data_IF_718387702537
#
_entry.id   IF_718387702537
#
_cell.length_a   1.000
_cell.length_b   1.000
_cell.length_c   1.000
_cell.angle_alpha   90.00
_cell.angle_beta   90.00
_cell.angle_gamma   90.00
#
_symmetry.space_group_name_H-M   'P 1'
#
loop_
_entity.id
_entity.type
_entity.pdbx_description
1 polymer ?
#
# COMPACT_ATOMS: atom_id res chain seq x y z
N UNK A 1 14.30 -6.96 -5.52
CA UNK A 1 13.56 -8.07 -6.29
C UNK A 1 13.39 -7.84 -8.10
N UNK A 2 12.89 -8.62 -8.48
CA UNK A 2 12.79 -8.19 -9.88
C UNK A 2 11.69 -7.10 -10.02
N UNK A 3 11.10 -6.42 -11.08
CA UNK A 3 9.63 -5.75 -11.75
C UNK A 3 8.95 -7.05 -11.83
N UNK A 4 7.69 -6.39 -11.44
CA UNK A 4 7.02 -8.10 -11.87
C UNK A 4 5.70 -7.87 -10.50
N UNK A 5 4.60 -8.66 -10.89
CA UNK A 5 3.54 -8.95 -10.18
C UNK A 5 3.85 -9.76 -8.90
N UNK A 6 3.40 -9.51 -8.06
CA UNK A 6 3.16 -10.33 -6.31
C UNK A 6 1.67 -10.28 -6.46
N UNK A 7 1.28 -12.01 -6.22
CA UNK A 7 0.06 -12.12 -5.37
C UNK A 7 0.05 -12.38 -3.71
N UNK A 8 -0.46 -11.28 -3.38
CA UNK A 8 -0.65 -11.32 -1.81
C UNK A 8 -1.74 -12.47 -1.52
N UNK A 9 -2.26 -13.15 -1.05
CA UNK A 9 -3.35 -13.37 -0.55
C UNK A 9 -3.80 -13.70 1.14
N UNK A 10 -5.02 -12.97 1.26
CA UNK A 10 -5.59 -13.28 2.41
C UNK A 10 -4.89 -14.21 3.12
N UNK A 11 -5.17 -15.63 3.10
CA UNK A 11 -3.86 -16.21 3.97
C UNK A 11 -2.97 -16.14 4.88
N UNK A 12 -2.05 -15.33 3.60
CA UNK A 12 -0.68 -15.71 3.72
C UNK A 12 -0.57 -14.12 4.95
N UNK A 13 -1.20 -12.89 4.70
CA UNK A 13 -1.87 -11.74 5.51
C UNK A 13 -2.23 -12.52 6.87
N UNK A 14 -3.17 -13.38 7.31
CA UNK A 14 -3.70 -13.57 8.23
C UNK A 14 -2.41 -14.76 8.98
N UNK A 15 -1.76 -15.41 8.17
CA UNK A 15 -1.31 -16.06 8.96
C UNK A 15 0.45 -15.39 9.52
N UNK A 16 0.41 -14.23 8.55
CA UNK A 16 1.67 -13.49 9.15
C UNK A 16 1.23 -12.47 10.36
N UNK A 17 -0.39 -12.54 10.62
CA UNK A 17 -0.59 -11.50 11.87
C UNK A 17 -0.15 -12.94 12.83
N UNK A 18 -1.20 -13.44 12.77
CA UNK A 18 -1.19 -14.80 14.08
C UNK A 18 0.88 -15.09 14.46
N UNK A 19 1.28 -15.05 13.47
CA UNK A 19 2.91 -15.07 13.78
C UNK A 19 3.54 -13.87 14.62
N UNK A 20 2.73 -12.73 14.45
CA UNK A 20 3.29 -11.65 14.65
C UNK A 20 2.67 -11.22 16.32
N UNK A 21 1.29 -12.34 16.49
CA UNK A 21 0.63 -11.87 17.46
C UNK A 21 1.43 -12.58 19.16
N UNK A 22 1.10 -12.01 19.88
CA UNK A 22 1.56 -12.56 21.63
C UNK A 22 0.40 -13.12 22.46
N UNK A 23 0.01 -14.12 23.03
CA UNK A 23 -0.43 -13.86 24.07
C UNK A 23 -1.13 -13.51 24.89
N UNK A 24 -0.79 -12.17 25.25
CA UNK A 24 -0.29 -11.11 26.17
C UNK A 24 -0.74 -10.12 25.29
N UNK A 25 -0.99 -9.47 24.15
CA UNK A 25 -1.46 -8.78 23.39
C UNK A 25 -3.20 -8.30 23.91
N UNK A 26 -3.50 -7.16 23.74
CA UNK A 26 -4.68 -6.29 24.33
C UNK A 26 -5.94 -7.10 22.87
N UNK A 27 -4.86 -6.11 21.50
CA UNK A 27 -5.80 -7.12 20.58
C UNK A 27 -5.63 -8.36 20.01
N UNK A 28 -6.86 -8.84 20.09
CA UNK A 28 -7.14 -10.51 19.66
C UNK A 28 -8.24 -11.23 18.68
N UNK A 29 -7.58 -12.23 18.46
CA UNK A 29 -8.46 -12.82 16.75
C UNK A 29 -8.45 -11.58 15.78
N UNK A 30 -7.67 -11.36 15.50
CA UNK A 30 -7.20 -10.47 14.80
C UNK A 30 -7.66 -11.28 13.39
N UNK A 31 -8.28 -10.68 12.10
CA UNK A 31 -8.57 -11.41 10.71
C UNK A 31 -8.75 -10.54 9.84
N UNK A 32 -7.99 -10.64 8.26
CA UNK A 32 -8.20 -9.73 7.47
C UNK A 32 -8.59 -10.64 6.65
N UNK A 33 -9.68 -9.67 5.95
CA UNK A 33 -10.38 -10.07 5.31
C UNK A 33 -10.20 -9.59 3.73
N UNK A 34 -10.67 -9.89 2.56
CA UNK A 34 -10.07 -8.99 1.14
C UNK A 34 -10.93 -9.42 -0.11
N UNK A 35 -11.51 -8.29 0.01
CA UNK A 35 -12.93 -8.43 -0.97
C UNK A 35 -12.20 -7.79 -2.20
N UNK A 36 -12.75 -7.95 -3.62
CA UNK A 36 -12.71 -6.84 -4.54
C UNK A 36 -12.51 -5.48 -4.53
N UNK A 37 -13.31 -4.93 -3.34
CA UNK A 37 -13.93 -3.39 -3.55
C UNK A 37 -13.00 -3.03 -1.97
N UNK A 38 -12.90 -4.16 -0.92
CA UNK A 38 -12.30 -3.28 0.27
C UNK A 38 -11.58 -4.44 0.92
N UNK A 39 -11.04 -4.07 1.92
CA UNK A 39 -9.74 -4.96 2.85
C UNK A 39 -10.47 -4.09 4.05
N UNK A 40 -10.74 -5.67 5.12
CA UNK A 40 -11.64 -5.27 6.28
C UNK A 40 -10.32 -5.96 7.32
N UNK A 41 -10.33 -5.44 8.74
CA UNK A 41 -9.65 -6.20 9.43
C UNK A 41 -10.60 -6.72 10.65
N UNK A 42 -10.94 -7.71 10.99
CA UNK A 42 -11.51 -7.52 12.37
C UNK A 42 -10.79 -7.81 13.42
N UNK A 43 -10.81 -7.52 14.67
CA UNK A 43 -10.19 -7.61 15.83
C UNK A 43 -11.14 -7.68 17.24
N UNK A 44 -10.82 -8.18 18.42
CA UNK A 44 -11.70 -8.03 19.39
C UNK A 44 -10.42 -7.47 20.28
N UNK A 45 -10.71 -6.24 21.31
CA UNK A 45 -10.04 -5.56 22.37
C UNK A 45 -10.89 -5.80 23.80
N UNK A 46 -10.48 -6.00 24.79
CA UNK A 46 -11.13 -6.25 25.93
C UNK A 46 -12.66 -7.01 26.11
N UNK A 47 -12.64 -7.86 24.72
CA UNK A 47 -13.84 -8.82 24.48
C UNK A 47 -14.63 -8.11 23.88
N UNK A 48 -14.51 -6.98 23.18
CA UNK A 48 -15.25 -6.03 22.33
C UNK A 48 -14.24 -6.56 21.12
N UNK A 49 -15.81 -6.32 20.36
CA UNK A 49 -15.15 -6.44 18.63
C UNK A 49 -15.05 -5.48 17.91
N UNK A 50 -13.82 -5.17 17.25
CA UNK A 50 -13.88 -3.95 15.93
C UNK A 50 -13.83 -4.20 14.83
N UNK A 51 -14.31 -3.67 13.96
CA UNK A 51 -13.37 -3.50 12.58
C UNK A 51 -13.17 -2.33 11.89
N UNK A 52 -11.82 -2.78 11.22
CA UNK A 52 -11.56 -1.56 10.47
C UNK A 52 -11.51 -2.00 9.02
N UNK A 53 -12.38 -1.13 8.21
CA UNK A 53 -12.22 -1.31 6.52
C UNK A 53 -11.18 -0.19 5.65
N UNK A 54 -10.84 -0.54 4.84
CA UNK A 54 -10.16 0.43 3.83
C UNK A 54 -9.99 -0.23 2.39
N UNK A 55 -9.47 0.80 1.80
CA UNK A 55 -9.39 0.90 0.18
C UNK A 55 -7.48 0.76 -0.42
N UNK A 56 -6.95 -0.62 -0.39
CA UNK A 56 -5.60 0.03 -0.87
C UNK A 56 -5.23 0.70 -2.13
N UNK A 57 -4.44 1.74 -2.88
CA UNK A 57 -4.83 2.86 -3.50
C UNK A 57 -3.12 2.82 -3.56
N UNK A 58 -2.93 2.51 -5.09
CA UNK A 58 -1.51 3.68 -5.27
C UNK A 58 -1.66 5.28 -5.83
N UNK A 59 -0.59 5.49 -4.71
CA UNK A 59 -0.47 7.10 -4.68
C UNK A 59 0.80 7.52 -5.18
N UNK A 60 1.34 8.15 -6.16
CA UNK A 60 2.84 8.33 -6.53
C UNK A 60 3.56 7.52 -6.18
N UNK A 61 3.37 6.13 -6.91
CA UNK A 61 4.06 5.19 -6.83
C UNK A 61 4.16 4.37 -5.46
N UNK A 62 3.76 5.11 -4.41
CA UNK A 62 3.58 4.40 -2.68
C UNK A 62 1.85 3.47 -2.97
N UNK A 63 2.17 2.46 -1.93
CA UNK A 63 0.69 1.81 -1.74
C UNK A 63 0.15 2.52 -0.47
N UNK A 64 -0.73 3.11 -0.51
CA UNK A 64 -1.54 4.09 0.76
C UNK A 64 -3.13 2.98 1.19
N UNK A 65 -3.77 3.31 2.05
CA UNK A 65 -4.71 2.59 2.44
C UNK A 65 -5.38 3.87 2.31
N UNK A 66 -6.82 4.07 1.70
CA UNK A 66 -7.89 5.20 1.62
C UNK A 66 -9.19 4.66 2.13
N UNK A 67 -10.48 6.00 2.65
CA UNK A 67 -11.57 5.22 2.77
C UNK A 67 -11.64 4.53 4.20
N UNK A 68 -10.89 4.75 4.97
CA UNK A 68 -10.62 3.71 6.44
C UNK A 68 -11.68 4.26 6.97
N UNK A 69 -12.77 3.37 7.43
CA UNK A 69 -13.58 3.70 8.32
C UNK A 69 -13.30 2.41 9.77
N UNK A 70 -13.84 2.89 10.80
CA UNK A 70 -13.44 2.26 12.03
C UNK A 70 -14.99 2.13 12.90
N UNK A 71 -15.51 0.57 12.75
CA UNK A 71 -16.98 0.52 13.15
C UNK A 71 -16.67 -0.35 14.99
N UNK A 72 -17.92 -0.11 15.82
CA UNK A 72 -17.41 -0.84 16.67
C UNK A 72 -17.00 -0.21 17.92
N UNK A 73 -16.30 -0.42 19.27
CA UNK A 73 -16.31 0.13 20.15
C UNK A 73 -14.76 0.19 19.99
N UNK A 74 -13.72 -0.14 18.78
CA UNK A 74 -12.57 0.59 18.55
C UNK A 74 -12.80 1.76 18.32
N UNK A 75 -14.16 2.61 17.32
CA UNK A 75 -14.46 3.97 17.00
C UNK A 75 -14.22 4.80 18.12
N UNK A 76 -14.43 4.36 19.14
CA UNK A 76 -14.58 5.24 20.89
C UNK A 76 -13.03 5.88 21.04
N UNK A 77 -11.75 4.80 20.83
CA UNK A 77 -10.74 4.83 21.12
C UNK A 77 -9.57 5.25 20.36
N UNK A 78 -9.87 4.81 19.06
CA UNK A 78 -8.80 5.13 17.78
C UNK A 78 -9.90 5.97 16.54
N UNK A 79 -9.50 6.97 15.58
CA UNK A 79 -10.17 7.94 14.91
C UNK A 79 -9.71 7.13 13.56
N UNK A 80 -10.16 6.95 12.49
CA UNK A 80 -9.93 6.35 11.31
C UNK A 80 -8.89 7.33 10.58
N UNK A 81 -8.96 8.85 10.74
CA UNK A 81 -7.34 9.46 10.33
C UNK A 81 -5.97 8.58 11.10
N UNK A 82 -5.85 8.36 12.37
CA UNK A 82 -4.96 7.50 13.06
C UNK A 82 -4.68 6.48 12.44
N UNK A 83 -5.77 5.68 12.24
CA UNK A 83 -5.39 4.17 12.05
C UNK A 83 -4.78 4.50 10.67
N UNK A 84 -5.81 5.63 9.79
CA UNK A 84 -5.01 5.50 8.58
C UNK A 84 -3.49 5.96 8.38
N UNK A 85 -2.69 7.34 9.21
CA UNK A 85 -1.80 8.01 9.33
C UNK A 85 -0.75 6.59 9.68
N UNK A 86 -1.22 5.48 10.89
CA UNK A 86 -0.24 4.75 11.23
C UNK A 86 -0.08 3.36 9.95
N UNK A 87 -1.29 3.35 9.10
CA UNK A 87 -1.42 2.04 8.23
C UNK A 87 0.13 2.43 7.03
N UNK A 88 -0.45 4.05 6.81
CA UNK A 88 -0.08 4.38 5.68
C UNK A 88 2.05 5.19 6.18
N UNK A 89 2.19 5.28 7.29
CA UNK A 89 3.35 5.09 7.79
C UNK A 89 3.81 3.66 7.56
N UNK A 90 3.45 3.03 8.06
CA UNK A 90 4.43 1.36 8.09
C UNK A 90 4.62 0.78 6.43
N UNK A 91 3.07 0.85 5.78
CA UNK A 91 3.47 0.99 4.70
C UNK A 91 4.47 1.39 3.47
N UNK A 92 4.89 2.80 3.59
CA UNK A 92 6.18 3.46 3.38
C UNK A 92 7.72 3.20 3.83
N UNK A 93 7.36 2.43 5.52
CA UNK A 93 8.53 2.00 5.83
C UNK A 93 8.70 0.53 4.85
N UNK A 94 8.03 -0.21 4.94
CA UNK A 94 7.82 -1.52 4.47
C UNK A 94 8.47 -1.41 2.82
N UNK A 95 7.67 -0.29 2.24
CA UNK A 95 7.97 -0.26 0.59
C UNK A 95 9.33 0.60 0.03
N UNK A 96 10.11 0.99 1.36
CA UNK A 96 11.62 1.54 1.78
C UNK A 96 12.66 0.31 1.85
N UNK A 97 11.94 -0.57 2.55
CA UNK A 97 13.00 -1.82 2.44
C UNK A 97 12.78 -2.66 1.48
N UNK A 98 11.64 -2.41 0.75
CA UNK A 98 11.37 -3.37 -0.33
C UNK A 98 12.34 -2.95 -1.74
N UNK A 99 12.29 -1.50 -1.89
CA UNK A 99 12.99 -0.41 -2.80
C UNK A 99 12.73 -0.77 -4.06
N UNK A 100 11.07 -0.75 -4.24
CA UNK A 100 10.63 -0.66 -5.83
C UNK A 100 9.57 0.00 -5.36
N UNK A 101 8.83 0.78 -6.53
CA UNK A 101 7.92 1.30 -6.24
C UNK A 101 6.69 0.58 -6.93
N UNK A 102 5.20 0.88 -6.78
CA UNK A 102 4.51 -0.02 -7.04
C UNK A 102 3.63 0.86 -7.82
N UNK A 103 3.19 0.02 -9.13
CA UNK A 103 3.08 0.62 -9.81
C UNK A 103 1.23 0.52 -10.40
N UNK A 104 0.88 -0.64 -9.59
CA UNK A 104 -0.69 -0.98 -9.64
C UNK A 104 -1.29 -1.92 -8.21
N UNK A 105 -1.98 -1.85 -7.88
CA UNK A 105 -2.91 -2.63 -6.93
C UNK A 105 -4.04 -3.17 -7.18
N UNK A 106 -4.56 -4.40 -7.11
CA UNK A 106 -5.51 -4.78 -7.52
C UNK A 106 -6.43 -6.21 -7.05
N UNK A 107 -7.49 -5.24 -6.30
CA UNK A 107 -7.86 -6.06 -5.08
C UNK A 107 -9.04 -7.19 -6.00
N UNK A 108 -8.88 -8.91 -5.65
CA UNK A 108 -9.74 -9.68 -5.55
C UNK A 108 -10.21 -10.47 -4.76
N UNK A 109 -10.82 -11.34 -5.16
CA UNK A 109 -11.42 -12.25 -4.03
C UNK A 109 -10.62 -12.81 -3.25
N UNK A 110 -10.26 -12.38 -1.77
CA UNK A 110 -9.21 -12.85 -0.98
C UNK A 110 -7.71 -12.98 -1.32
N UNK A 111 -8.00 -11.88 -2.42
CA UNK A 111 -6.55 -11.91 -3.10
C UNK A 111 -6.00 -10.38 -3.24
N UNK A 112 -4.68 -9.71 -3.26
CA UNK A 112 -4.10 -8.76 -3.49
C UNK A 112 -3.31 -8.59 -4.78
N UNK A 113 -3.21 -8.34 -5.89
CA UNK A 113 -2.51 -8.09 -7.10
C UNK A 113 -1.49 -7.08 -6.79
N UNK A 114 0.09 -6.97 -6.86
CA UNK A 114 0.55 -6.05 -6.55
C UNK A 114 2.16 -5.87 -7.83
N UNK A 115 1.89 -4.91 -8.80
CA UNK A 115 2.85 -4.84 -9.67
C UNK A 115 3.73 -3.79 -9.18
N UNK A 116 5.12 -4.79 -9.09
CA UNK A 116 5.92 -3.71 -8.87
C UNK A 116 7.30 -2.85 -9.60
N UNK A 117 7.49 -1.81 -10.07
CA UNK A 117 8.58 -1.27 -10.96
C UNK A 117 9.44 -1.15 -10.69
N UNK A 118 10.48 -0.86 -11.36
CA UNK A 118 11.97 -1.04 -11.76
C UNK A 118 12.39 -0.36 -9.99
N UNK A 119 13.17 -0.80 -9.89
CA UNK A 119 14.33 -0.25 -8.84
C UNK A 119 14.49 1.49 -8.69
N UNK A 120 13.77 2.74 -8.36
CA UNK A 120 14.55 3.89 -8.36
C UNK A 120 13.52 4.74 -9.31
N UNK A 121 12.24 3.88 -9.96
CA UNK A 121 11.31 4.74 -10.76
C UNK A 121 10.53 5.41 -9.94
N UNK A 122 10.29 6.39 -9.37
CA UNK A 122 9.41 7.12 -8.87
C UNK A 122 8.76 7.38 -10.07
N UNK A 123 7.25 7.86 -9.72
CA UNK A 123 7.04 7.78 -11.07
C UNK A 123 6.77 9.36 -11.49
N UNK A 124 7.22 9.87 -12.49
CA UNK A 124 6.77 11.50 -12.91
C UNK A 124 5.74 11.37 -13.39
N UNK A 125 4.91 12.01 -12.57
CA UNK A 125 3.64 12.60 -13.59
C UNK A 125 4.27 12.72 -15.05
N UNK A 126 3.21 11.61 -15.90
CA UNK A 126 3.10 11.30 -16.85
C UNK A 126 2.91 12.89 -17.90
N UNK A 127 4.69 13.21 -18.54
CA UNK A 127 4.94 13.84 -19.55
C UNK A 127 5.27 13.11 -20.76
N UNK A 128 5.12 12.19 -21.64
CA UNK A 128 5.42 11.60 -22.86
C UNK A 128 5.98 12.31 -23.76
N UNK A 129 6.89 12.19 -24.75
CA UNK A 129 7.93 12.77 -24.77
C UNK A 129 8.68 13.57 -26.03
N UNK A 130 8.88 14.92 -25.75
CA UNK A 130 9.97 15.61 -26.77
C UNK A 130 11.46 15.25 -26.66
N UNK A 131 11.75 14.74 -28.23
CA UNK A 131 13.43 14.62 -28.36
C UNK A 131 14.15 15.57 -28.38
N UNK A 132 14.96 16.01 -27.54
CA UNK A 132 16.46 16.57 -28.09
C UNK A 132 16.29 17.21 -29.66
N UNK A 133 16.45 18.45 -30.10
CA UNK A 133 16.96 18.72 -31.61
C UNK A 133 18.51 18.76 -31.21
N UNK A 134 19.07 18.15 -31.88
CA UNK A 134 21.49 18.24 -31.95
C UNK A 134 20.97 19.91 -31.98
N UNK A 135 21.41 19.99 -31.23
CA UNK A 135 22.29 21.46 -30.98
C UNK A 135 23.64 21.63 -32.07
N UNK A 136 23.25 22.00 -33.58
CA UNK A 136 24.43 22.15 -34.12
C UNK A 136 25.61 23.44 -33.78
N UNK A 137 27.10 22.80 -33.68
CA UNK A 137 28.05 23.90 -33.63
C UNK A 137 27.64 24.94 -34.69
N UNK A 138 27.65 25.90 -33.62
CA UNK A 138 27.83 27.42 -34.74
C UNK A 138 29.08 27.60 -35.51
N UNK A 139 28.98 27.10 -36.77
CA UNK A 139 29.82 27.93 -37.80
C UNK A 139 29.95 29.47 -38.16
N UNK A 140 30.35 29.59 -37.61
CA UNK A 140 30.34 31.92 -38.08
C UNK A 140 30.65 32.08 -39.74
N UNK A 141 29.56 32.73 -40.62
CA UNK A 141 29.92 33.21 -41.65
C UNK A 141 30.83 34.36 -41.96
N UNK A 142 32.00 34.16 -42.11
CA UNK A 142 32.99 35.01 -43.26
C UNK A 142 33.05 35.15 -44.64
N UNK A 143 33.24 35.74 -45.57
CA UNK A 143 32.95 37.41 -45.05
C UNK A 143 32.20 38.23 -46.33
#
# INVERSE_FOLDING_TARGET
>A
APAGPVNVSENLLNNLLVLSSSPNDIVKNTQIHITPNTMSMQFQVYGFTGTVNGVPKVQQGRLVITNVTVDGIAGLILSAEDITALANKHLAAAQTRINHAIVSVQMKNQELDLVFGATGSNPTPGGSPGGLPPIGTPTLPVP
#
